data_IF_006542446020
#
_entry.id   IF_006542446020
#
_cell.length_a   1.000
_cell.length_b   1.000
_cell.length_c   1.000
_cell.angle_alpha   90.00
_cell.angle_beta   90.00
_cell.angle_gamma   90.00
#
_symmetry.space_group_name_H-M   'P 1'
#
loop_
_entity.id
_entity.type
_entity.pdbx_description
1 polymer ?
#
# COMPACT_ATOMS: atom_id res chain seq x y z
N UNK A 1 -7.52 -35.31 19.45
CA UNK A 1 -6.29 -34.78 18.64
C UNK A 1 -6.66 -34.05 17.09
N UNK A 2 -7.46 -32.93 18.06
CA UNK A 2 -7.83 -31.71 16.86
C UNK A 2 -6.41 -30.44 16.34
N UNK A 3 -5.36 -30.44 17.24
CA UNK A 3 -4.41 -29.27 16.79
C UNK A 3 -3.86 -29.10 15.75
N UNK A 4 -4.14 -30.02 14.77
CA UNK A 4 -3.06 -30.29 13.19
C UNK A 4 -3.61 -29.36 11.79
N UNK A 5 -4.87 -28.53 11.77
CA UNK A 5 -5.31 -28.33 10.67
C UNK A 5 -5.14 -26.66 10.40
N UNK A 6 -5.42 -26.03 11.95
CA UNK A 6 -4.93 -24.46 11.87
C UNK A 6 -2.91 -24.38 12.16
N UNK A 7 -2.89 -25.05 12.74
CA UNK A 7 -1.05 -24.82 12.65
C UNK A 7 -0.71 -25.82 11.00
N UNK A 8 -1.14 -26.14 10.64
CA UNK A 8 -0.64 -26.75 9.53
C UNK A 8 -0.22 -24.86 8.29
N UNK A 9 -2.21 -24.64 8.29
CA UNK A 9 -2.03 -23.68 7.65
C UNK A 9 -1.58 -22.79 7.60
N UNK A 10 -1.40 -22.10 9.08
CA UNK A 10 -0.68 -21.18 9.33
C UNK A 10 1.15 -21.28 8.69
N UNK A 11 1.58 -22.22 8.94
CA UNK A 11 2.89 -22.75 8.44
C UNK A 11 3.07 -22.58 7.14
N UNK A 12 1.53 -23.17 6.50
CA UNK A 12 1.52 -23.30 4.71
C UNK A 12 2.14 -21.77 4.47
N UNK A 13 0.77 -21.10 4.90
CA UNK A 13 0.43 -19.55 4.24
C UNK A 13 1.75 -18.78 4.55
N UNK A 14 2.43 -19.12 5.62
CA UNK A 14 4.27 -18.56 6.03
C UNK A 14 5.09 -18.90 5.06
N UNK A 15 4.92 -20.13 4.67
CA UNK A 15 5.86 -20.90 3.61
C UNK A 15 5.56 -20.43 2.27
N UNK A 16 3.98 -20.27 1.96
CA UNK A 16 4.00 -19.64 0.44
C UNK A 16 4.44 -18.18 0.54
N UNK A 17 4.18 -17.23 1.52
CA UNK A 17 4.76 -15.95 1.54
C UNK A 17 5.99 -15.94 1.70
N UNK A 18 7.03 -16.52 2.07
CA UNK A 18 8.25 -16.81 2.21
C UNK A 18 8.30 -17.06 0.31
N UNK A 19 7.99 -17.75 0.15
CA UNK A 19 8.60 -18.19 -1.21
C UNK A 19 8.12 -16.84 -2.68
N UNK A 20 7.07 -16.60 -2.32
CA UNK A 20 6.31 -15.23 -2.97
C UNK A 20 7.78 -14.02 -2.84
N UNK A 21 8.37 -14.23 -1.45
CA UNK A 21 9.21 -13.07 -1.15
C UNK A 21 10.67 -13.30 -2.11
N UNK A 22 11.50 -14.71 -2.24
CA UNK A 22 12.32 -14.95 -3.08
C UNK A 22 11.70 -14.79 -4.72
N UNK A 23 10.90 -15.26 -5.00
CA UNK A 23 10.35 -15.16 -6.53
C UNK A 23 10.21 -13.53 -6.72
N UNK A 24 9.79 -12.70 -5.64
CA UNK A 24 10.05 -11.14 -6.16
C UNK A 24 11.89 -10.99 -6.61
N UNK A 25 12.51 -11.44 -6.26
CA UNK A 25 13.44 -10.66 -5.08
C UNK A 25 14.37 -11.48 -6.54
N UNK A 26 13.79 -12.64 -7.27
CA UNK A 26 14.54 -13.33 -8.11
C UNK A 26 13.95 -12.66 -10.05
N UNK A 27 12.85 -11.65 -9.43
CA UNK A 27 12.00 -10.82 -10.41
C UNK A 27 11.46 -12.01 -11.20
N UNK A 28 11.06 -13.28 -10.80
CA UNK A 28 9.73 -14.28 -10.88
C UNK A 28 8.26 -13.42 -10.51
N UNK A 29 8.01 -12.71 -11.83
CA UNK A 29 6.66 -11.64 -10.82
C UNK A 29 5.10 -13.05 -11.11
N UNK A 30 5.15 -13.64 -12.22
CA UNK A 30 4.03 -14.84 -11.99
C UNK A 30 4.12 -15.63 -10.99
N UNK A 31 5.09 -16.45 -11.08
CA UNK A 31 5.51 -17.25 -9.61
C UNK A 31 5.09 -16.78 -8.54
N UNK A 32 5.70 -15.55 -8.00
CA UNK A 32 5.10 -14.45 -6.94
C UNK A 32 3.62 -14.12 -6.46
N UNK A 33 3.14 -14.19 -7.62
CA UNK A 33 1.89 -13.78 -8.31
C UNK A 33 0.89 -15.24 -7.76
N UNK A 34 1.31 -15.64 -8.21
CA UNK A 34 1.01 -17.39 -7.51
C UNK A 34 0.96 -17.79 -6.58
N UNK A 35 2.12 -17.88 -6.01
CA UNK A 35 2.47 -18.26 -4.19
C UNK A 35 1.36 -16.73 -3.59
N UNK A 36 1.53 -16.42 -3.58
CA UNK A 36 0.26 -15.07 -2.60
C UNK A 36 -0.52 -15.50 -3.06
N UNK A 37 -1.34 -15.64 -4.04
CA UNK A 37 -2.82 -16.21 -4.49
C UNK A 37 -3.01 -17.27 -3.38
N UNK A 38 -2.15 -18.33 -3.69
CA UNK A 38 -2.49 -19.23 -2.91
C UNK A 38 -2.47 -19.17 -1.02
N UNK A 39 -1.03 -18.28 -1.11
CA UNK A 39 -1.20 -17.76 0.84
C UNK A 39 -2.84 -17.47 0.99
N UNK A 40 -3.11 -16.17 0.26
CA UNK A 40 -4.46 -16.19 0.26
C UNK A 40 -5.58 -16.71 0.81
N UNK A 41 -5.41 -17.68 -0.66
CA UNK A 41 -6.95 -18.67 -0.43
C UNK A 41 -7.03 -19.70 1.04
N UNK A 42 -5.30 -19.83 1.16
CA UNK A 42 -5.86 -20.35 2.68
C UNK A 42 -5.67 -19.54 3.86
N UNK A 43 -5.38 -18.47 3.32
CA UNK A 43 -5.83 -16.96 4.77
C UNK A 43 -5.85 -15.73 4.45
N UNK A 44 -7.37 -15.58 3.75
CA UNK A 44 -7.59 -14.40 3.18
C UNK A 44 -7.32 -12.99 3.64
N UNK A 45 -7.22 -13.23 4.98
CA UNK A 45 -6.73 -12.02 6.68
C UNK A 45 -5.56 -11.61 6.11
N UNK A 46 -4.49 -12.21 6.01
CA UNK A 46 -2.62 -12.03 5.51
C UNK A 46 -2.35 -10.74 4.89
N UNK A 47 -2.42 -9.65 6.03
CA UNK A 47 -2.45 -8.32 5.55
C UNK A 47 -1.21 -7.81 4.64
N UNK A 48 -0.02 -8.74 5.02
CA UNK A 48 1.45 -8.68 4.40
C UNK A 48 1.14 -9.15 3.02
N UNK A 49 0.90 -10.82 3.15
CA UNK A 49 0.35 -11.10 1.34
C UNK A 49 -0.52 -10.07 0.99
N UNK A 50 -1.08 -9.72 1.34
CA UNK A 50 -2.37 -8.33 0.52
C UNK A 50 -1.07 -7.69 0.19
N UNK A 51 -0.81 -6.56 0.88
CA UNK A 51 0.24 -5.87 0.55
C UNK A 51 1.36 -5.72 -0.38
N UNK A 52 1.53 -7.25 -0.34
CA UNK A 52 2.90 -7.80 -1.22
C UNK A 52 2.07 -7.73 -2.85
N UNK A 53 1.39 -8.69 -2.51
CA UNK A 53 0.37 -8.67 -4.11
C UNK A 53 -0.35 -7.35 -4.40
N UNK A 54 -1.02 -6.44 -3.76
CA UNK A 54 -0.95 -5.22 -4.04
C UNK A 54 0.10 -4.51 -4.98
N UNK A 55 1.11 -4.15 -4.13
CA UNK A 55 2.46 -4.27 -4.73
C UNK A 55 2.86 -4.42 -6.32
N UNK A 56 2.71 -5.96 -6.14
CA UNK A 56 2.69 -6.76 -7.61
C UNK A 56 1.80 -6.34 -8.79
N UNK A 57 0.59 -6.31 -8.32
CA UNK A 57 -0.66 -5.79 -9.12
C UNK A 57 -0.16 -4.43 -9.58
N UNK A 58 0.10 -3.41 -8.83
CA UNK A 58 0.63 -2.21 -9.58
C UNK A 58 1.74 -2.75 -10.51
N UNK A 59 2.31 -2.82 -10.19
CA UNK A 59 3.67 -3.46 -11.21
C UNK A 59 3.47 -3.89 -12.24
N UNK A 60 2.29 -5.22 -12.27
CA UNK A 60 1.57 -5.45 -13.52
C UNK A 60 0.45 -4.75 -14.48
N UNK A 61 0.32 -3.60 -13.34
CA UNK A 61 -0.84 -2.72 -14.53
C UNK A 61 -1.72 -2.96 -13.63
N UNK A 62 -2.15 -3.89 -12.93
CA UNK A 62 -3.75 -4.63 -12.49
C UNK A 62 -4.00 -3.76 -10.94
N UNK A 63 -4.42 -1.88 -11.74
CA UNK A 63 -5.12 -1.03 -10.73
C UNK A 63 -6.04 -1.63 -9.87
N UNK A 64 -6.80 -2.13 -10.18
CA UNK A 64 -8.40 -2.32 -9.85
C UNK A 64 -8.31 -3.62 -8.41
N UNK A 65 -7.31 -4.42 -9.37
CA UNK A 65 -6.90 -5.62 -8.08
C UNK A 65 -5.93 -5.03 -7.05
N UNK A 66 -4.97 -4.04 -7.29
CA UNK A 66 -4.29 -3.36 -6.33
C UNK A 66 -4.91 -2.99 -5.61
N UNK A 67 -5.80 -1.71 -5.79
CA UNK A 67 -6.75 -1.13 -4.65
C UNK A 67 -7.87 -2.28 -3.79
N UNK A 68 -8.14 -2.98 -4.56
CA UNK A 68 -9.03 -4.06 -3.68
C UNK A 68 -8.19 -4.69 -2.21
N UNK A 69 -6.66 -4.86 -2.99
CA UNK A 69 -5.85 -5.26 -1.79
C UNK A 69 -5.27 -4.65 -0.84
N UNK A 70 -5.29 -3.66 -1.36
CA UNK A 70 -4.68 -2.32 -0.13
C UNK A 70 -5.83 -1.85 0.82
N UNK A 71 -7.44 -1.99 0.10
CA UNK A 71 -8.66 -1.42 0.81
C UNK A 71 -8.66 -2.43 2.19
N UNK A 72 -8.32 -4.06 1.67
CA UNK A 72 -8.33 -5.12 2.31
C UNK A 72 -6.84 -4.86 3.74
N UNK A 73 -6.22 -4.27 3.31
CA UNK A 73 -4.53 -4.15 3.83
C UNK A 73 -5.19 -2.86 5.06
N UNK A 74 -6.10 -1.86 4.46
CA UNK A 74 -6.61 -0.69 5.92
C UNK A 74 -7.73 -0.90 6.43
N UNK A 75 -8.80 -2.09 5.67
CA UNK A 75 -9.57 -2.75 6.77
C UNK A 75 -8.78 -3.09 8.19
N UNK A 76 -7.58 -3.94 7.82
CA UNK A 76 -7.20 -4.91 8.55
C UNK A 76 -6.57 -4.36 9.79
N UNK A 77 -5.44 -3.39 9.28
CA UNK A 77 -4.90 -2.40 10.09
C UNK A 77 -4.56 -1.36 9.22
N UNK A 78 -4.88 -0.53 9.34
CA UNK A 78 -4.49 0.67 8.75
C UNK A 78 -3.24 1.38 8.92
N UNK A 79 -2.64 1.70 8.12
CA UNK A 79 -1.30 2.07 7.76
C UNK A 79 -0.86 3.47 6.90
N UNK A 80 0.11 4.40 7.51
CA UNK A 80 0.53 5.14 6.77
C UNK A 80 1.19 5.06 5.25
N UNK A 81 1.71 3.64 4.83
CA UNK A 81 2.26 2.69 3.62
C UNK A 81 1.00 2.64 2.62
N UNK A 82 0.09 1.79 3.40
CA UNK A 82 -0.91 1.85 2.74
C UNK A 82 -1.94 2.81 1.99
N UNK A 83 -1.90 3.50 2.99
CA UNK A 83 -2.88 4.92 2.88
C UNK A 83 -2.10 5.27 1.24
N UNK A 84 -0.54 5.75 1.26
CA UNK A 84 -0.11 6.23 0.45
C UNK A 84 -0.30 5.33 -0.83
N UNK A 85 0.21 4.17 -0.66
CA UNK A 85 0.16 3.17 -1.90
C UNK A 85 -1.19 3.14 -2.49
N UNK A 86 -3.05 3.31 -1.95
CA UNK A 86 -4.01 3.29 -2.40
C UNK A 86 -4.14 4.56 -3.11
N UNK A 87 -3.49 5.87 -2.15
CA UNK A 87 -3.79 7.04 -3.08
C UNK A 87 -2.58 7.07 -4.25
N UNK A 88 -1.99 6.92 -4.35
CA UNK A 88 -1.36 7.08 -5.69
C UNK A 88 -1.94 6.09 -6.84
N UNK A 89 -2.24 4.47 -6.51
CA UNK A 89 -3.13 4.16 -7.54
C UNK A 89 -4.16 5.03 -8.00
N UNK A 90 -5.44 5.52 -6.99
CA UNK A 90 -6.39 6.87 -7.32
C UNK A 90 -5.74 8.10 -8.43
N UNK A 91 -4.36 8.40 -7.74
CA UNK A 91 -3.93 9.45 -9.02
C UNK A 91 -3.59 8.65 -10.06
N UNK A 92 -2.83 7.76 -10.31
CA UNK A 92 -3.44 6.76 -11.55
C UNK A 92 -4.47 6.53 -12.41
N UNK A 93 -5.28 6.41 -11.72
CA UNK A 93 -6.77 6.55 -12.57
C UNK A 93 -7.39 7.14 -12.79
N UNK A 94 -6.78 8.72 -12.37
CA UNK A 94 -7.39 9.95 -12.15
C UNK A 94 -8.72 10.02 -11.59
N UNK A 95 -8.83 9.21 -10.15
CA UNK A 95 -9.40 9.94 -9.09
C UNK A 95 -8.81 10.20 -7.80
N UNK A 96 -8.41 11.63 -8.05
CA UNK A 96 -7.53 12.56 -7.31
C UNK A 96 -8.43 13.04 -6.18
N UNK A 97 -9.93 12.85 -6.22
CA UNK A 97 -10.66 13.03 -4.94
C UNK A 97 -10.00 12.15 -3.80
N UNK A 98 -10.14 11.07 -3.99
CA UNK A 98 -9.92 9.39 -3.41
C UNK A 98 -8.51 9.71 -2.74
N UNK A 99 -7.59 10.21 -3.75
CA UNK A 99 -6.20 9.88 -3.20
C UNK A 99 -6.25 11.25 -1.66
N UNK A 100 -7.05 12.02 -2.21
CA UNK A 100 -6.99 13.25 -1.07
C UNK A 100 -7.42 12.63 -0.01
N UNK A 101 -8.29 12.14 0.48
CA UNK A 101 -8.71 11.33 1.60
C UNK A 101 -7.77 10.76 1.92
N UNK A 102 -7.44 9.69 1.24
CA UNK A 102 -5.89 8.97 1.73
C UNK A 102 -5.15 9.49 1.92
N UNK A 103 -4.51 10.74 1.60
CA UNK A 103 -3.43 11.52 1.79
C UNK A 103 -4.06 12.26 2.85
N UNK A 104 -4.69 12.65 3.82
CA UNK A 104 -5.07 13.27 4.74
C UNK A 104 -5.35 12.17 5.94
N UNK A 105 -5.56 11.04 5.85
CA UNK A 105 -5.53 10.26 6.47
C UNK A 105 -4.02 9.61 7.07
N UNK A 106 -3.24 9.65 6.02
CA UNK A 106 -1.83 9.23 6.01
C UNK A 106 -1.29 10.30 7.02
N UNK A 107 -1.24 12.28 6.89
CA UNK A 107 -1.19 13.17 7.53
C UNK A 107 -1.78 13.29 8.91
N UNK A 108 -2.47 12.55 9.32
CA UNK A 108 -2.97 12.41 10.36
C UNK A 108 -2.53 11.23 11.17
N UNK A 109 -2.23 9.88 10.86
CA UNK A 109 -1.26 9.42 11.54
C UNK A 109 0.06 9.30 11.49
N UNK A 110 0.67 10.15 10.47
CA UNK A 110 2.19 11.05 10.83
C UNK A 110 2.47 12.61 10.27
N UNK A 111 2.05 13.53 11.09
CA UNK A 111 1.58 15.07 10.87
C UNK A 111 3.14 15.20 10.53
N UNK A 112 4.40 14.90 10.30
CA UNK A 112 5.81 15.11 10.14
C UNK A 112 6.47 14.28 8.97
N UNK A 113 5.24 13.77 7.93
CA UNK A 113 5.85 12.53 6.96
C UNK A 113 5.34 13.07 5.65
N UNK A 114 6.82 13.53 5.29
CA UNK A 114 6.85 14.60 3.96
C UNK A 114 6.55 14.04 2.98
N UNK A 115 6.43 12.33 2.78
CA UNK A 115 5.79 11.84 1.81
C UNK A 115 3.90 11.74 1.40
N UNK A 116 3.67 12.08 2.62
CA UNK A 116 2.02 11.88 2.62
C UNK A 116 1.60 13.82 2.25
N UNK A 117 2.17 14.63 2.50
CA UNK A 117 2.03 16.04 2.21
C UNK A 117 2.34 16.13 0.34
N UNK A 118 3.85 14.86 0.26
CA UNK A 118 3.44 15.27 -1.65
C UNK A 118 2.42 14.56 -2.13
N UNK A 119 1.86 13.70 -1.71
CA UNK A 119 0.81 12.65 -1.57
C UNK A 119 -0.23 13.63 -1.99
N UNK A 120 -0.50 14.30 -1.26
CA UNK A 120 -2.09 15.78 -1.31
C UNK A 120 -1.35 16.68 -2.05
N UNK A 121 -0.21 17.08 -1.99
CA UNK A 121 -0.04 18.22 -3.18
C UNK A 121 -0.15 17.89 -4.54
N UNK A 122 0.29 16.52 -4.85
CA UNK A 122 -0.05 15.57 -6.11
C UNK A 122 -1.45 15.98 -6.73
N UNK A 123 -2.63 15.12 -5.71
CA UNK A 123 -3.67 15.08 -5.77
C UNK A 123 -4.26 16.48 -5.92
N UNK A 124 -4.22 17.54 -5.19
CA UNK A 124 -4.92 18.67 -5.17
C UNK A 124 -4.10 19.47 -6.68
N UNK A 125 -3.18 19.13 -7.04
CA UNK A 125 -2.48 19.55 -8.31
C UNK A 125 -3.59 19.03 -9.79
N UNK A 126 -3.88 17.57 -9.49
CA UNK A 126 -4.64 17.20 -10.41
C UNK A 126 -5.67 17.43 -10.64
N UNK A 127 -6.20 17.91 -9.28
CA UNK A 127 -8.34 18.46 -9.32
C UNK A 127 -8.20 20.07 -9.44
N UNK A 128 -6.94 20.76 -9.97
CA UNK A 128 -7.02 22.12 -9.78
C UNK A 128 -7.06 22.97 -9.12
N UNK A 129 -6.83 22.27 -7.53
CA UNK A 129 -6.84 23.42 -6.82
C UNK A 129 -5.63 23.76 -6.47
N UNK A 130 -4.85 24.50 -6.99
CA UNK A 130 -3.21 25.04 -7.13
C UNK A 130 -2.67 26.17 -5.71
N UNK A 131 -3.92 26.75 -5.08
CA UNK A 131 -3.70 27.01 -3.59
C UNK A 131 -3.16 26.12 -3.03
N UNK A 132 -3.91 24.81 -2.30
CA UNK A 132 -3.60 23.75 -1.86
C UNK A 132 -2.52 22.84 -2.02
N UNK A 133 -2.53 23.12 -3.38
CA UNK A 133 -1.09 21.84 -3.67
C UNK A 133 -0.06 23.06 -3.32
N UNK A 134 -0.09 24.21 -3.11
CA UNK A 134 1.29 24.60 -3.35
C UNK A 134 1.84 24.54 -1.76
N UNK A 135 0.70 24.78 -0.69
CA UNK A 135 0.25 24.71 0.66
C UNK A 135 0.96 23.11 0.99
N UNK A 136 1.05 22.10 0.97
CA UNK A 136 1.09 21.08 0.88
C UNK A 136 2.31 20.56 0.32
N UNK A 137 2.67 21.17 -0.93
CA UNK A 137 4.45 21.03 -0.62
C UNK A 137 5.43 21.14 -0.32
N UNK A 138 4.38 22.85 0.18
CA UNK A 138 5.60 23.36 1.04
C UNK A 138 5.93 22.71 2.42
N UNK A 139 4.61 22.40 3.03
CA UNK A 139 4.97 21.50 4.09
C UNK A 139 6.07 19.99 3.86
N UNK A 140 5.23 19.21 2.79
CA UNK A 140 6.56 18.47 2.49
C UNK A 140 7.55 18.32 2.83
N UNK A 141 8.21 19.68 2.02
CA UNK A 141 9.90 20.17 2.22
C UNK A 141 9.60 20.62 3.61
N UNK A 142 8.90 21.17 4.56
CA UNK A 142 9.81 21.25 5.86
C UNK A 142 9.69 20.20 6.46
N UNK A 143 8.92 19.00 6.63
CA UNK A 143 8.78 18.20 6.88
C UNK A 143 10.17 16.72 6.81
N UNK A 144 10.71 17.34 5.32
CA UNK A 144 12.06 16.38 5.07
C UNK A 144 13.03 17.11 5.42
N UNK A 145 13.08 18.43 5.28
CA UNK A 145 14.35 19.18 6.18
C UNK A 145 14.47 18.65 7.84
N UNK A 146 13.05 18.99 8.40
CA UNK A 146 12.92 18.59 10.25
C UNK A 146 13.18 17.14 10.28
N UNK A 147 13.74 15.99 9.32
CA UNK A 147 13.64 14.80 9.66
C UNK A 147 15.14 14.37 9.12
N UNK A 148 16.04 15.31 8.30
CA UNK A 148 17.53 15.39 8.44
C UNK A 148 18.45 15.58 9.35
N UNK A 149 17.50 16.86 10.15
CA UNK A 149 18.16 17.31 11.50
C UNK A 149 17.98 16.53 12.93
N UNK A 150 17.39 15.40 12.72
CA UNK A 150 17.43 14.22 13.87
C UNK A 150 18.02 13.30 13.79
#
# INVERSE_FOLDING_TARGET
MSLNRSVKGKVMTSSLYHQALEQLQAGDLAGALQSLDQALNEHPEFADALYQRGKLRVKLGDLQGALADYTEVLRLQPTIEAFLKRGLIYLMMDAAPAAIIDAQQATRLAPRFAAAYQLLGKAYRQVGNTEQAITAYKQAVRCYIEQQDN
#
